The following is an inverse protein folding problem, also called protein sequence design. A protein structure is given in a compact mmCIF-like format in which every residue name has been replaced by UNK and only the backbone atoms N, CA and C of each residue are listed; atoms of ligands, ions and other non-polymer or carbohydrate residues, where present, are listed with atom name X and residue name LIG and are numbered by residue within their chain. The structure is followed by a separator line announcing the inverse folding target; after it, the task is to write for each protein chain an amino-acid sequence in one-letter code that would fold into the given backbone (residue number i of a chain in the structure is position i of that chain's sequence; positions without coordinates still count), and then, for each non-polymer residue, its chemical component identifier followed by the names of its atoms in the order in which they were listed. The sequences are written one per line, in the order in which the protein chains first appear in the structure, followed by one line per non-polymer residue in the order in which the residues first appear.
data_IF_952581090934
#
_entry.id   IF_952581090934
#
_cell.length_a   1.000
_cell.length_b   1.000
_cell.length_c   1.000
_cell.angle_alpha   90.00
_cell.angle_beta   90.00
_cell.angle_gamma   90.00
#
_symmetry.space_group_name_H-M   'P 1'
#
loop_
_entity.id
_entity.type
_entity.pdbx_description
1 polymer ?
#
# COMPACT_ATOMS: atom_id res chain seq x y z
N UNK A 1 -27.16 -36.54 -37.38
CA UNK A 1 -27.25 -36.73 -36.27
C UNK A 1 -26.22 -37.16 -35.02
N UNK A 2 -24.91 -37.64 -35.73
CA UNK A 2 -23.61 -37.74 -35.51
C UNK A 2 -23.11 -36.65 -35.11
N UNK A 3 -22.94 -35.62 -36.04
CA UNK A 3 -22.04 -34.39 -36.21
C UNK A 3 -22.95 -33.59 -35.02
N UNK A 4 -23.77 -33.12 -34.84
CA UNK A 4 -24.76 -32.51 -33.82
C UNK A 4 -24.55 -33.17 -32.38
N UNK A 5 -24.12 -34.28 -32.04
CA UNK A 5 -23.67 -34.80 -31.07
C UNK A 5 -22.49 -34.86 -30.84
N UNK A 6 -21.39 -35.16 -31.44
CA UNK A 6 -20.01 -34.23 -31.40
C UNK A 6 -20.13 -33.12 -31.07
N UNK A 7 -20.67 -31.38 -31.99
CA UNK A 7 -20.53 -30.51 -31.63
C UNK A 7 -21.50 -30.00 -29.82
N UNK A 8 -22.45 -30.61 -28.92
CA UNK A 8 -23.26 -30.74 -27.96
C UNK A 8 -21.74 -31.45 -27.07
N UNK A 9 -21.19 -32.54 -27.32
CA UNK A 9 -20.40 -32.71 -26.26
C UNK A 9 -18.64 -31.67 -26.58
N UNK A 10 -18.27 -31.49 -27.22
CA UNK A 10 -17.49 -30.12 -27.29
C UNK A 10 -17.92 -29.13 -26.51
N UNK A 11 -19.14 -28.61 -26.54
CA UNK A 11 -19.57 -27.48 -26.09
C UNK A 11 -19.40 -28.07 -24.19
N UNK A 12 -20.03 -29.07 -23.74
CA UNK A 12 -20.28 -29.65 -22.75
C UNK A 12 -18.42 -29.62 -22.21
N UNK A 13 -17.41 -30.02 -22.93
CA UNK A 13 -16.53 -30.38 -22.55
C UNK A 13 -15.84 -28.81 -22.10
N UNK A 14 -15.65 -28.01 -23.38
CA UNK A 14 -15.64 -26.43 -22.98
C UNK A 14 -16.21 -25.89 -21.95
N UNK A 15 -17.36 -26.06 -21.79
CA UNK A 15 -18.12 -25.08 -20.21
C UNK A 15 -17.74 -26.04 -19.00
N UNK A 16 -16.90 -27.37 -19.23
CA UNK A 16 -16.33 -27.54 -18.25
C UNK A 16 -15.33 -27.41 -17.66
N UNK A 17 -14.10 -27.38 -18.60
CA UNK A 17 -13.17 -26.66 -18.57
C UNK A 17 -13.10 -25.34 -18.12
N UNK A 18 -14.14 -24.10 -18.63
CA UNK A 18 -14.00 -23.01 -18.04
C UNK A 18 -14.58 -23.13 -16.61
N UNK A 19 -15.55 -23.71 -16.23
CA UNK A 19 -15.95 -23.82 -14.69
C UNK A 19 -14.69 -24.38 -13.73
N UNK A 20 -13.62 -25.15 -14.22
CA UNK A 20 -12.73 -25.83 -13.48
C UNK A 20 -11.52 -24.34 -13.24
N UNK A 21 -11.53 -23.42 -14.53
CA UNK A 21 -10.30 -22.49 -14.54
C UNK A 21 -10.98 -21.53 -14.10
N UNK A 22 -12.34 -21.36 -14.07
CA UNK A 22 -12.85 -20.05 -13.00
C UNK A 22 -12.66 -20.58 -11.68
N UNK A 23 -12.68 -21.66 -10.71
CA UNK A 23 -12.59 -21.67 -9.70
C UNK A 23 -11.02 -22.31 -9.15
N UNK A 24 -10.31 -22.42 -10.28
CA UNK A 24 -8.35 -22.18 -9.72
C UNK A 24 -7.77 -20.30 -9.39
N UNK A 25 -8.93 -19.21 -10.04
CA UNK A 25 -8.71 -18.46 -10.12
C UNK A 25 -8.99 -17.42 -9.18
N UNK A 26 -10.23 -18.21 -8.38
CA UNK A 26 -10.52 -17.53 -6.75
C UNK A 26 -9.17 -17.63 -5.71
N UNK A 27 -8.92 -18.28 -5.75
CA UNK A 27 -7.37 -18.30 -5.17
C UNK A 27 -6.16 -17.22 -4.95
N UNK A 28 -6.38 -16.37 -6.00
CA UNK A 28 -5.90 -15.46 -6.07
C UNK A 28 -5.47 -13.85 -5.96
N UNK A 29 -6.44 -13.58 -4.56
CA UNK A 29 -6.61 -12.37 -4.65
C UNK A 29 -6.13 -11.85 -3.27
N UNK A 30 -4.83 -11.07 -3.30
CA UNK A 30 -3.45 -10.89 -2.50
C UNK A 30 -3.93 -10.17 -1.16
N UNK A 31 -5.45 -9.33 -1.30
CA UNK A 31 -5.84 -8.31 -0.61
C UNK A 31 -7.08 -8.73 0.50
N UNK A 32 -7.29 -10.02 1.08
CA UNK A 32 -8.36 -10.58 1.83
C UNK A 32 -7.78 -10.76 3.18
N UNK A 33 -8.44 -10.10 4.32
CA UNK A 33 -7.64 -10.75 5.78
C UNK A 33 -7.89 -11.89 5.98
N UNK A 34 -7.07 -12.92 6.70
CA UNK A 34 -7.21 -14.14 7.45
C UNK A 34 -8.16 -14.55 8.11
N UNK A 35 -8.90 -13.56 9.07
CA UNK A 35 -9.66 -13.48 10.04
C UNK A 35 -10.89 -12.41 9.89
N UNK A 36 -11.85 -12.88 10.04
CA UNK A 36 -13.31 -11.86 10.62
C UNK A 36 -12.69 -10.99 11.75
N UNK A 37 -13.16 -9.83 12.40
CA UNK A 37 -12.88 -9.39 13.60
C UNK A 37 -14.14 -9.63 14.71
N UNK A 38 -15.07 -10.18 13.80
CA UNK A 38 -16.33 -10.61 14.77
C UNK A 38 -16.64 -12.12 14.84
N UNK A 39 -16.62 -13.19 15.72
CA UNK A 39 -17.01 -14.53 16.06
C UNK A 39 -18.25 -15.09 15.70
N UNK A 40 -18.54 -15.43 13.95
CA UNK A 40 -18.78 -15.79 12.77
C UNK A 40 -19.29 -17.08 13.46
N UNK A 41 -20.74 -17.86 13.72
CA UNK A 41 -21.37 -18.91 13.90
C UNK A 41 -20.48 -20.00 13.34
N UNK A 42 -20.29 -21.16 13.28
CA UNK A 42 -20.30 -22.33 13.26
C UNK A 42 -20.59 -23.03 11.56
N UNK A 43 -20.13 -22.53 10.44
CA UNK A 43 -20.95 -23.05 8.92
C UNK A 43 -21.74 -21.45 8.47
N UNK A 44 -21.48 -20.58 9.34
CA UNK A 44 -21.86 -19.33 8.54
C UNK A 44 -21.48 -19.09 7.37
N UNK A 45 -21.91 -18.62 5.94
CA UNK A 45 -21.19 -18.33 4.72
C UNK A 45 -22.01 -16.73 5.12
N UNK A 46 -20.20 -15.83 4.85
CA UNK A 46 -20.64 -14.59 4.66
C UNK A 46 -20.39 -13.54 3.61
N UNK A 47 -21.44 -13.34 3.01
CA UNK A 47 -21.10 -12.49 1.87
C UNK A 47 -20.38 -11.19 2.25
N UNK A 48 -19.27 -11.40 1.35
CA UNK A 48 -18.30 -10.38 1.66
C UNK A 48 -18.66 -8.86 1.10
N UNK A 49 -19.99 -8.81 0.36
CA UNK A 49 -20.30 -7.43 -0.38
C UNK A 49 -21.46 -6.59 1.15
N UNK A 50 -21.80 -7.54 1.41
CA UNK A 50 -22.60 -7.20 2.52
C UNK A 50 -22.04 -5.82 3.45
N UNK A 51 -20.99 -6.37 3.72
CA UNK A 51 -19.75 -5.30 4.44
C UNK A 51 -18.64 -4.80 3.91
N UNK A 52 -18.61 -4.80 2.61
CA UNK A 52 -17.47 -4.55 2.00
C UNK A 52 -17.98 -3.77 0.25
N UNK A 53 -19.21 -3.47 0.16
CA UNK A 53 -19.51 -2.72 -1.10
C UNK A 53 -19.50 -1.38 -0.57
N UNK A 54 -18.98 -0.17 -1.68
CA UNK A 54 -18.47 0.79 -1.37
C UNK A 54 -19.70 1.99 -0.85
N UNK A 55 -20.77 1.34 -0.45
CA UNK A 55 -21.88 1.65 -0.12
C UNK A 55 -22.12 1.76 1.54
N UNK A 56 -21.29 0.98 2.03
CA UNK A 56 -21.48 1.15 3.95
C UNK A 56 -21.46 2.59 4.30
N UNK A 57 -22.93 2.58 4.75
CA UNK A 57 -23.61 3.95 5.38
C UNK A 57 -22.91 4.03 6.74
N UNK A 58 -21.73 4.23 7.17
CA UNK A 58 -21.56 4.14 8.77
C UNK A 58 -19.84 4.97 8.65
N UNK A 59 -19.78 5.20 9.87
CA UNK A 59 -18.40 5.60 10.29
C UNK A 59 -17.28 5.16 9.47
N UNK A 60 -17.39 3.17 9.55
CA UNK A 60 -16.28 2.56 8.85
C UNK A 60 -16.05 2.84 7.31
N UNK A 61 -15.15 3.16 6.74
CA UNK A 61 -14.97 3.64 5.89
C UNK A 61 -14.81 2.04 5.17
N UNK A 62 -14.77 1.69 3.86
CA UNK A 62 -14.06 0.62 3.18
C UNK A 62 -12.80 0.55 3.32
N UNK A 63 -12.01 -0.45 3.93
CA UNK A 63 -10.79 -0.85 3.81
C UNK A 63 -10.20 -0.45 2.67
N UNK A 64 -10.37 -0.15 1.03
CA UNK A 64 -9.76 0.09 0.17
C UNK A 64 -9.39 2.12 0.45
N UNK A 65 -10.60 2.88 1.20
CA UNK A 65 -10.10 3.85 1.73
C UNK A 65 -8.92 3.92 2.49
N UNK A 66 -8.24 2.69 3.15
CA UNK A 66 -7.18 2.95 3.79
C UNK A 66 -5.95 2.05 2.75
N UNK A 67 -6.14 2.33 1.72
CA UNK A 67 -5.10 2.07 0.54
C UNK A 67 -3.82 2.88 1.20
N UNK A 68 -2.33 2.56 1.47
CA UNK A 68 -1.64 2.63 1.76
C UNK A 68 -0.72 3.13 0.36
N UNK A 69 -1.09 3.90 -0.76
CA UNK A 69 -0.82 4.58 -1.40
C UNK A 69 0.41 5.63 -1.21
N UNK A 70 1.31 6.50 -1.93
CA UNK A 70 1.94 7.70 -1.94
C UNK A 70 0.35 8.77 -1.29
N UNK A 71 -0.22 8.81 -1.81
CA UNK A 71 -1.43 9.90 -1.41
C UNK A 71 -1.74 9.98 -0.58
N UNK A 72 -1.78 8.49 0.46
CA UNK A 72 -2.20 8.48 1.68
C UNK A 72 -0.71 8.48 2.56
N UNK A 73 0.39 8.20 2.57
CA UNK A 73 1.45 8.29 3.17
C UNK A 73 1.20 9.78 3.25
N UNK A 74 1.47 10.98 2.43
CA UNK A 74 1.23 12.34 2.60
C UNK A 74 0.12 12.71 3.03
N UNK A 75 -1.06 12.37 3.10
CA UNK A 75 -1.92 13.06 3.83
C UNK A 75 -2.29 12.40 5.65
N UNK A 76 -1.47 11.37 5.34
CA UNK A 76 -1.99 10.46 6.62
C UNK A 76 -2.20 11.30 7.81
N UNK A 77 -1.68 12.24 8.39
CA UNK A 77 -1.98 13.59 9.38
C UNK A 77 -3.17 13.95 9.06
N UNK A 78 -4.10 14.10 8.73
CA UNK A 78 -5.51 14.46 8.15
C UNK A 78 -6.10 13.54 8.54
N UNK A 79 -5.92 12.21 8.39
CA UNK A 79 -6.48 11.09 8.55
C UNK A 79 -6.08 10.63 10.61
N UNK A 80 -4.96 10.81 10.81
CA UNK A 80 -4.14 10.75 12.40
C UNK A 80 -4.99 11.53 13.54
N UNK A 81 -5.35 13.12 12.45
CA UNK A 81 -5.60 13.92 13.45
C UNK A 81 -7.55 14.14 13.89
N UNK A 82 -8.11 13.17 12.82
CA UNK A 82 -9.27 12.58 13.18
C UNK A 82 -9.63 11.51 13.94
N UNK A 83 -8.82 10.66 13.80
CA UNK A 83 -8.81 9.15 14.52
C UNK A 83 -7.84 8.55 14.61
N UNK A 84 -6.72 8.57 15.72
CA UNK A 84 -5.54 8.13 15.24
C UNK A 84 -6.05 6.33 15.92
N UNK A 85 -7.02 6.74 16.67
CA UNK A 85 -7.37 4.68 16.87
C UNK A 85 -7.21 3.93 15.99
N UNK A 86 -8.28 4.50 14.83
CA UNK A 86 -8.60 3.84 13.48
C UNK A 86 -7.19 2.84 13.05
N UNK A 87 -6.46 3.27 13.33
CA UNK A 87 -4.72 3.06 12.60
C UNK A 87 -3.80 1.88 13.25
N UNK A 88 -4.65 1.77 15.26
CA UNK A 88 -4.15 1.20 15.87
C UNK A 88 -5.06 -0.11 16.24
N UNK A 89 -6.30 -0.60 15.05
CA UNK A 89 -6.68 -1.71 14.80
C UNK A 89 -5.55 -2.79 13.93
N UNK A 90 -4.71 -2.09 13.45
CA UNK A 90 -4.06 -3.11 12.49
C UNK A 90 -2.28 -2.52 12.99
N UNK A 91 -1.81 -1.71 13.55
CA UNK A 91 -0.70 -0.62 14.13
C UNK A 91 -0.63 -1.21 15.11
N UNK A 92 0.32 -1.32 15.82
CA UNK A 92 1.12 -0.87 17.06
C UNK A 92 1.37 0.65 17.03
N UNK A 93 0.89 1.37 18.54
CA UNK A 93 1.34 2.62 18.34
C UNK A 93 2.55 3.08 18.28
N UNK A 94 3.80 2.39 18.72
CA UNK A 94 5.52 2.25 18.26
C UNK A 94 5.25 2.69 16.39
N UNK A 95 4.58 2.15 15.52
CA UNK A 95 4.61 2.46 14.38
C UNK A 95 4.53 3.54 14.40
N UNK A 96 3.96 4.63 14.94
CA UNK A 96 3.72 6.36 14.82
C UNK A 96 5.41 6.72 15.52
N UNK A 97 5.67 6.30 16.50
CA UNK A 97 6.81 6.74 16.99
C UNK A 97 8.20 5.98 15.68
N UNK A 98 7.98 5.15 14.81
CA UNK A 98 9.20 4.93 13.76
C UNK A 98 9.60 6.30 13.13
N UNK A 99 8.63 7.38 12.75
CA UNK A 99 8.16 8.62 11.78
C UNK A 99 8.31 10.09 13.24
N UNK A 100 7.50 9.78 14.27
CA UNK A 100 7.09 11.04 15.13
C UNK A 100 8.11 10.95 16.30
N UNK A 101 9.27 10.46 15.62
CA UNK A 101 10.22 10.82 17.14
C UNK A 101 11.07 12.07 17.18
N UNK A 102 10.12 12.98 18.03
CA UNK A 102 10.84 13.97 18.05
C UNK A 102 12.40 14.58 18.26
N UNK A 103 13.29 13.66 18.75
CA UNK A 103 14.13 13.16 19.87
C UNK A 103 15.49 12.88 18.81
N UNK A 104 15.29 11.77 18.04
CA UNK A 104 15.97 10.92 17.49
C UNK A 104 16.15 11.44 15.70
N UNK A 105 17.46 11.86 15.22
CA UNK A 105 17.41 12.07 13.64
C UNK A 105 16.51 10.69 13.56
N UNK A 106 15.78 10.90 12.39
CA UNK A 106 15.25 9.76 11.85
C UNK A 106 16.26 8.87 11.06
N UNK A 107 16.61 8.46 11.42
CA UNK A 107 17.97 6.85 10.62
C UNK A 107 16.84 6.09 9.23
N UNK A 108 16.29 6.55 8.42
CA UNK A 108 15.72 5.74 7.86
C UNK A 108 16.54 4.95 7.13
N UNK A 109 17.50 5.04 7.19
CA UNK A 109 19.05 4.34 6.47
C UNK A 109 18.75 2.83 6.99
N UNK A 110 18.88 2.48 8.36
CA UNK A 110 18.51 1.50 9.02
C UNK A 110 17.12 1.24 9.22
N UNK A 111 16.44 1.63 9.55
CA UNK A 111 14.32 1.48 8.88
C UNK A 111 13.97 2.35 7.86
N UNK A 112 13.87 1.46 6.82
CA UNK A 112 12.75 1.84 5.43
C UNK A 112 13.71 3.37 4.68
N UNK A 113 15.05 2.94 4.13
CA UNK A 113 15.96 3.59 3.62
C UNK A 113 15.00 4.08 2.39
N UNK A 114 15.26 2.48 1.57
CA UNK A 114 14.65 3.22 0.22
C UNK A 114 13.06 3.00 -0.31
N UNK A 115 12.17 3.41 1.33
CA UNK A 115 11.00 3.74 0.90
C UNK A 115 10.66 4.82 0.12
N UNK A 116 9.64 4.39 -1.40
CA UNK A 116 9.50 6.01 -2.09
C UNK A 116 8.54 6.98 -1.91
N UNK A 117 7.91 6.42 -0.95
CA UNK A 117 6.95 7.64 -0.15
C UNK A 117 7.44 8.13 0.91
N UNK A 118 8.77 7.89 1.36
CA UNK A 118 9.91 9.17 2.60
C UNK A 118 10.43 10.33 1.65
N UNK A 119 9.41 11.52 1.05
CA UNK A 119 10.48 12.15 0.28
C UNK A 119 11.27 13.29 0.78
N UNK A 120 11.91 12.84 1.47
CA UNK A 120 13.24 13.37 2.83
C UNK A 120 13.77 13.48 1.62
N UNK A 121 14.44 14.66 1.41
CA UNK A 121 16.07 14.77 0.80
C UNK A 121 17.61 14.30 1.36
N UNK A 122 16.92 13.90 3.00
CA UNK A 122 17.91 13.21 3.42
C UNK A 122 17.36 11.83 4.42
N UNK A 123 16.87 10.91 3.64
CA UNK A 123 16.56 9.48 4.16
C UNK A 123 18.03 9.09 3.87
N UNK A 124 17.84 7.92 4.67
CA UNK A 124 19.60 7.09 4.98
C UNK A 124 20.19 6.26 3.86
N UNK A 125 19.71 6.22 2.61
CA UNK A 125 19.85 5.96 1.64
C UNK A 125 20.08 7.24 0.56
N UNK A 126 20.08 8.36 1.18
CA UNK A 126 20.76 9.40 0.14
C UNK A 126 21.85 8.96 -0.39
N UNK A 127 22.79 8.62 0.01
CA UNK A 127 24.03 8.36 -0.83
C UNK A 127 24.09 7.72 -2.38
N UNK A 128 23.07 6.35 -1.99
CA UNK A 128 22.55 5.78 -2.85
C UNK A 128 21.80 6.13 -4.20
N UNK A 129 20.75 7.61 -3.96
CA UNK A 129 19.76 7.80 -4.39
C UNK A 129 20.06 9.12 -5.07
N UNK A 130 20.83 10.26 -4.61
CA UNK A 130 21.65 11.53 -4.75
C UNK A 130 21.63 11.39 -5.97
N UNK A 131 22.15 10.59 -6.43
CA UNK A 131 22.25 11.00 -8.42
C UNK A 131 21.17 10.81 -8.98
N UNK A 132 20.38 10.13 -8.31
CA UNK A 132 18.90 10.29 -8.89
C UNK A 132 17.68 11.35 -9.21
N UNK A 133 18.24 11.41 -7.74
CA UNK A 133 17.39 13.02 -6.92
C UNK A 133 17.63 14.37 -7.82
N UNK A 134 19.55 14.46 -7.10
CA UNK A 134 19.53 15.39 -8.05
C UNK A 134 19.80 15.41 -9.48
N UNK A 135 19.15 14.85 -10.22
CA UNK A 135 18.95 14.90 -11.54
C UNK A 135 17.44 15.11 -11.60
N UNK A 136 16.54 14.48 -11.05
CA UNK A 136 15.30 15.31 -11.03
C UNK A 136 14.93 16.17 -10.65
N UNK A 137 15.24 16.77 -9.63
CA UNK A 137 15.05 17.91 -9.43
C UNK A 137 16.15 18.40 -8.18
N UNK A 138 17.67 19.07 -8.69
CA UNK A 138 18.45 19.76 -7.33
C UNK A 138 18.15 20.66 -7.32
N UNK A 139 16.34 21.66 -7.65
CA UNK A 139 16.43 22.49 -7.09
C UNK A 139 15.72 22.43 -5.18
N UNK A 140 14.89 20.90 -5.47
CA UNK A 140 14.82 20.39 -3.88
C UNK A 140 15.47 20.88 -3.20
N UNK A 141 16.78 20.99 -3.00
CA UNK A 141 17.73 21.24 -2.37
C UNK A 141 18.13 22.42 -1.53
N UNK A 142 17.71 23.21 -2.52
CA UNK A 142 18.03 24.89 -2.09
C UNK A 142 17.32 25.38 -1.47
N UNK A 143 16.20 25.05 -1.49
CA UNK A 143 15.16 25.42 0.00
C UNK A 143 16.33 25.55 1.08
N UNK A 144 16.98 24.35 1.44
CA UNK A 144 17.16 24.78 3.30
C UNK A 144 19.26 24.91 3.09
N UNK A 145 19.48 24.16 1.93
CA UNK A 145 21.26 24.20 1.91
C UNK A 145 21.86 25.43 0.73
N UNK A 146 20.93 26.15 0.22
CA UNK A 146 21.34 27.83 -0.98
C UNK A 146 21.88 26.70 -2.52
N UNK A 147 22.30 27.93 -2.81
CA UNK A 147 22.72 27.64 -3.91
C UNK A 147 23.47 26.37 -4.35
N UNK A 148 23.82 25.86 -5.54
CA UNK A 148 24.28 24.94 -6.30
C UNK A 148 25.99 25.26 -6.19
N UNK A 149 26.60 23.91 -5.69
CA UNK A 149 28.46 24.51 -5.15
C UNK A 149 28.09 25.66 -4.15
N UNK A 150 27.63 25.18 -3.19
CA UNK A 150 27.61 24.92 -1.26
C UNK A 150 28.80 24.45 -0.96
N UNK A 151 29.02 24.57 0.79
CA UNK A 151 29.61 23.50 1.07
C UNK A 151 29.55 22.23 1.01
N UNK A 152 28.29 21.62 1.12
CA UNK A 152 27.59 20.41 1.63
C UNK A 152 28.35 19.88 -0.07
N UNK A 153 27.55 20.71 -1.53
CA UNK A 153 27.75 19.95 -2.87
C UNK A 153 28.89 19.53 -3.50
N UNK A 154 30.13 20.94 -2.77
CA UNK A 154 31.63 20.49 -3.27
C UNK A 154 32.31 19.48 -2.27
N UNK A 155 32.05 19.25 -1.05
CA UNK A 155 32.30 18.17 -0.70
C UNK A 155 32.81 16.51 -1.67
N UNK A 156 31.92 16.49 -2.26
CA UNK A 156 31.75 15.59 -3.59
C UNK A 156 31.89 15.58 -4.40
N UNK A 157 32.00 17.05 -5.17
CA UNK A 157 31.71 17.56 -6.29
C UNK A 157 32.55 18.78 -6.71
N UNK A 158 34.06 18.49 -6.86
CA UNK A 158 35.09 19.07 -7.08
C UNK A 158 34.79 19.69 -8.17
#
# INVERSE_FOLDING_TARGET
MTTMKALCAALALAAGALTIAACAQMKALPSLPESHPEALAVGQQVDCSECHEDQQKGTLKNINAFSHSRAFVKNHRFYAATDARLCETCHKVSFCADCHTNQVEMKPSVKWGNRPDREMPHRGDYLTMHKIEGKVDPASCYRCHGRGNNERCVACHK
#
